data_IF_450060459248
#
_entry.id   IF_450060459248
#
_cell.length_a   1.000
_cell.length_b   1.000
_cell.length_c   1.000
_cell.angle_alpha   90.00
_cell.angle_beta   90.00
_cell.angle_gamma   90.00
#
_symmetry.space_group_name_H-M   'P 1'
#
loop_
_entity.id
_entity.type
_entity.pdbx_description
1 polymer ?
#
# COMPACT_ATOMS: atom_id res chain seq x y z
N UNK A 1 9.30 53.76 40.17
CA UNK A 1 8.06 53.41 39.61
C UNK A 1 7.97 53.31 38.43
N UNK A 2 9.49 52.34 37.87
CA UNK A 2 10.01 51.90 36.47
C UNK A 2 10.27 50.40 36.24
N UNK A 3 10.02 49.51 37.03
CA UNK A 3 10.46 47.96 37.19
C UNK A 3 9.14 46.80 36.68
N UNK A 4 8.04 47.26 36.41
CA UNK A 4 6.72 46.35 36.74
C UNK A 4 6.10 46.19 35.13
N UNK A 5 7.03 46.88 34.24
CA UNK A 5 6.43 46.83 33.12
C UNK A 5 7.60 46.50 31.79
N UNK A 6 8.58 45.06 32.67
CA UNK A 6 9.19 44.85 31.85
C UNK A 6 8.91 43.01 31.44
N UNK A 7 8.79 42.40 32.71
CA UNK A 7 8.36 41.45 33.03
C UNK A 7 7.32 40.86 31.90
N UNK A 8 6.07 41.66 31.75
CA UNK A 8 4.91 41.18 31.15
C UNK A 8 5.31 41.33 29.48
N UNK A 9 6.54 41.35 28.91
CA UNK A 9 6.51 41.61 27.66
C UNK A 9 7.46 40.11 27.09
N UNK A 10 7.93 39.25 27.97
CA UNK A 10 8.82 38.02 28.43
C UNK A 10 7.72 36.91 28.12
N UNK A 11 6.61 37.22 28.40
CA UNK A 11 5.57 36.14 28.67
C UNK A 11 4.53 35.73 27.88
N UNK A 12 4.86 37.20 26.61
CA UNK A 12 3.98 36.91 25.67
C UNK A 12 4.05 36.14 24.05
N UNK A 13 5.77 35.75 24.42
CA UNK A 13 6.37 35.49 23.06
C UNK A 13 6.85 33.83 23.30
N UNK A 14 6.51 32.92 24.19
CA UNK A 14 6.40 31.61 24.35
C UNK A 14 5.10 30.62 23.48
N UNK A 15 4.10 31.30 23.83
CA UNK A 15 2.73 30.81 23.34
C UNK A 15 2.32 30.69 21.65
N UNK A 16 3.73 31.06 21.17
CA UNK A 16 3.21 30.74 19.39
C UNK A 16 4.00 29.83 18.84
N UNK A 17 4.58 28.87 19.41
CA UNK A 17 5.31 27.77 19.32
C UNK A 17 4.65 26.39 18.92
N UNK A 18 2.89 26.76 19.67
CA UNK A 18 2.59 24.84 19.61
C UNK A 18 1.54 25.03 18.50
N UNK A 19 2.09 25.64 17.04
CA UNK A 19 1.38 25.37 15.70
C UNK A 19 1.73 23.35 15.94
N UNK A 20 0.70 23.06 16.22
CA UNK A 20 0.30 21.53 16.30
C UNK A 20 0.82 21.32 14.62
N UNK A 21 1.42 20.47 14.59
CA UNK A 21 1.90 19.77 12.94
C UNK A 21 0.46 18.63 13.47
N UNK A 22 -0.61 19.02 13.06
CA UNK A 22 -1.75 18.32 13.43
C UNK A 22 -1.55 17.39 12.05
N UNK A 23 -0.56 16.47 11.93
CA UNK A 23 -0.45 15.46 11.06
C UNK A 23 -1.66 15.42 10.92
N UNK A 24 -2.36 15.89 9.42
CA UNK A 24 -3.95 14.97 9.41
C UNK A 24 -3.89 13.75 8.47
N UNK A 25 -4.28 13.26 9.55
CA UNK A 25 -4.75 11.62 8.35
C UNK A 25 -4.74 11.80 7.47
N UNK A 26 -3.66 11.63 6.40
CA UNK A 26 -4.10 11.54 5.13
C UNK A 26 -4.94 10.80 4.34
N UNK A 27 -5.77 11.54 4.57
CA UNK A 27 -7.51 10.81 3.60
C UNK A 27 -7.33 10.35 2.44
N UNK A 28 -6.98 9.52 2.08
CA UNK A 28 -6.95 9.04 0.76
C UNK A 28 -8.33 8.49 0.08
N UNK A 29 -8.76 9.42 0.05
CA UNK A 29 -10.47 9.79 -0.80
C UNK A 29 -10.43 8.67 -2.16
N UNK A 30 -9.85 9.29 -2.60
CA UNK A 30 -9.63 8.35 -3.89
C UNK A 30 -9.09 6.59 -3.98
N UNK A 31 -9.05 6.37 -2.85
CA UNK A 31 -8.76 4.41 -2.24
C UNK A 31 -9.78 3.45 -2.82
N UNK A 32 -9.38 2.62 -3.61
CA UNK A 32 -10.22 1.85 -4.39
C UNK A 32 -9.86 0.07 -4.08
N UNK A 33 -10.39 -0.37 -3.03
CA UNK A 33 -10.06 -1.77 -2.62
C UNK A 33 -10.65 -3.02 -3.51
N UNK A 34 -10.11 -3.59 -4.25
CA UNK A 34 -11.02 -4.96 -5.00
C UNK A 34 -10.09 -6.14 -4.63
N UNK A 35 -10.90 -7.38 -5.81
CA UNK A 35 -10.33 -8.39 -5.39
C UNK A 35 -10.37 -9.26 -7.23
N UNK A 36 -9.41 -9.28 -7.50
CA UNK A 36 -9.10 -10.10 -8.93
C UNK A 36 -9.28 -11.63 -8.71
N UNK A 37 -9.71 -12.53 -9.49
CA UNK A 37 -9.67 -14.10 -9.70
C UNK A 37 -9.28 -14.46 -10.66
N UNK A 38 -8.28 -15.46 -10.59
CA UNK A 38 -7.52 -16.24 -11.70
C UNK A 38 -7.91 -17.61 -11.68
N UNK A 39 -8.11 -18.55 -12.42
CA UNK A 39 -8.31 -19.76 -12.63
C UNK A 39 -7.43 -20.57 -12.81
N UNK A 40 -7.36 -21.71 -12.30
CA UNK A 40 -5.94 -22.73 -12.42
C UNK A 40 -5.16 -22.25 -12.50
N UNK A 41 -4.49 -21.28 -11.69
CA UNK A 41 -3.33 -21.02 -11.00
C UNK A 41 -1.97 -22.46 -10.72
N UNK A 42 -1.23 -22.27 -11.74
CA UNK A 42 0.08 -23.66 -11.52
C UNK A 42 0.66 -22.91 -10.65
N UNK A 43 1.41 -23.77 -9.67
CA UNK A 43 2.71 -22.92 -8.88
C UNK A 43 3.96 -23.48 -9.41
N UNK A 44 4.56 -23.55 -9.22
CA UNK A 44 6.32 -23.68 -9.68
C UNK A 44 6.43 -25.20 -8.85
N UNK A 45 5.77 -26.06 -7.96
CA UNK A 45 5.59 -27.18 -7.46
C UNK A 45 4.71 -27.88 -8.17
N UNK A 46 3.97 -27.89 -9.34
CA UNK A 46 3.36 -28.40 -10.24
C UNK A 46 1.33 -28.35 -9.86
N UNK A 47 1.73 -27.78 -8.55
CA UNK A 47 0.03 -27.99 -8.22
C UNK A 47 -0.56 -27.09 -8.50
N UNK A 48 -2.05 -27.38 -8.90
CA UNK A 48 -2.76 -26.41 -9.70
C UNK A 48 -4.35 -25.61 -8.63
N UNK A 49 -4.65 -24.84 -8.17
CA UNK A 49 -5.33 -23.91 -7.23
C UNK A 49 -6.62 -23.33 -8.67
N UNK A 50 -7.73 -24.09 -8.72
CA UNK A 50 -8.81 -23.62 -9.40
C UNK A 50 -8.94 -22.29 -9.55
N UNK A 51 -9.01 -21.75 -8.49
CA UNK A 51 -9.40 -20.44 -8.24
C UNK A 51 -8.17 -19.61 -7.24
N UNK A 52 -7.64 -18.35 -7.80
CA UNK A 52 -6.89 -18.07 -6.64
C UNK A 52 -7.37 -16.39 -6.84
N UNK A 53 -7.69 -16.13 -5.63
CA UNK A 53 -8.37 -14.69 -5.21
C UNK A 53 -6.55 -13.82 -5.13
N UNK A 54 -6.58 -12.53 -5.62
CA UNK A 54 -5.80 -11.49 -5.32
C UNK A 54 -6.56 -10.01 -5.27
N UNK A 55 -6.08 -9.70 -3.70
CA UNK A 55 -6.68 -8.87 -2.91
C UNK A 55 -5.74 -7.64 -3.53
N UNK A 56 -6.11 -6.22 -3.34
CA UNK A 56 -5.19 -5.13 -4.24
C UNK A 56 -6.20 -3.93 -3.79
N UNK A 57 -4.97 -2.64 -3.58
CA UNK A 57 -5.72 -1.29 -3.05
C UNK A 57 -5.14 -0.72 -4.34
N UNK A 58 -5.70 0.33 -4.66
CA UNK A 58 -5.55 1.32 -5.50
C UNK A 58 -5.34 2.75 -5.25
N UNK A 59 -4.90 3.70 -5.34
CA UNK A 59 -4.68 4.96 -5.41
C UNK A 59 -4.55 5.74 -6.86
N UNK A 60 -4.97 7.41 -6.93
CA UNK A 60 -5.25 7.40 -8.37
C UNK A 60 -5.56 7.26 -9.61
N UNK A 61 -5.41 8.20 -10.86
CA UNK A 61 -6.47 7.90 -11.74
C UNK A 61 -5.32 6.35 -12.75
N UNK A 62 -6.37 5.40 -12.84
CA UNK A 62 -5.48 4.04 -13.84
C UNK A 62 -5.24 4.33 -15.01
N UNK A 63 -5.03 5.78 -15.97
CA UNK A 63 -4.47 6.29 -16.57
C UNK A 63 -3.19 6.92 -16.91
N UNK A 64 -2.16 7.06 -15.19
CA UNK A 64 -1.78 7.34 -15.31
C UNK A 64 -0.54 6.29 -15.09
N UNK A 65 0.63 6.82 -14.81
CA UNK A 65 1.89 5.70 -15.12
C UNK A 65 1.64 4.88 -13.79
N UNK A 66 1.96 3.37 -13.95
CA UNK A 66 1.75 2.97 -12.77
C UNK A 66 2.79 2.66 -12.20
N UNK A 67 2.65 2.57 -10.34
CA UNK A 67 3.84 2.09 -9.67
C UNK A 67 3.30 0.70 -8.99
N UNK A 68 4.39 -0.01 -8.41
CA UNK A 68 3.71 -1.01 -7.84
C UNK A 68 4.42 -0.90 -6.59
N UNK A 69 3.41 -1.30 -5.56
CA UNK A 69 3.97 -1.23 -4.06
C UNK A 69 4.08 -2.45 -3.21
N UNK A 70 4.67 -2.99 -2.80
CA UNK A 70 4.92 -4.46 -2.28
C UNK A 70 5.15 -4.46 -0.56
N UNK A 71 3.99 -5.19 0.08
CA UNK A 71 4.48 -4.78 1.36
C UNK A 71 5.31 -6.10 2.08
N UNK A 72 5.53 -5.71 3.43
CA UNK A 72 6.05 -6.86 4.12
C UNK A 72 5.77 -8.06 4.62
N UNK A 73 6.03 -8.77 5.43
CA UNK A 73 5.72 -10.17 5.96
C UNK A 73 4.29 -10.15 7.17
N UNK A 74 3.31 -10.52 7.14
CA UNK A 74 2.48 -10.27 7.71
C UNK A 74 1.35 -8.94 7.26
N UNK A 75 1.93 -8.08 6.65
CA UNK A 75 1.23 -6.67 5.98
C UNK A 75 0.09 -7.25 5.30
N UNK A 76 -0.28 -6.33 4.43
CA UNK A 76 -1.71 -6.15 3.57
C UNK A 76 -1.69 -4.40 2.61
N UNK A 77 -2.26 -4.91 1.31
CA UNK A 77 -1.95 -3.29 1.11
C UNK A 77 -2.95 -1.96 1.59
N UNK A 78 -4.05 -2.32 2.63
CA UNK A 78 -4.32 -1.10 3.21
C UNK A 78 -3.64 -0.43 4.49
N UNK A 79 -2.35 -1.61 4.74
CA UNK A 79 -1.61 -1.43 6.05
C UNK A 79 -0.45 -0.46 5.20
N UNK A 80 -0.17 -0.88 4.22
CA UNK A 80 0.77 0.44 3.51
C UNK A 80 0.26 1.68 3.41
N UNK A 81 -0.91 2.23 3.43
CA UNK A 81 -1.53 3.12 3.90
C UNK A 81 -1.53 3.99 4.52
N UNK A 82 -0.81 3.82 5.58
CA UNK A 82 -0.79 4.51 7.57
C UNK A 82 0.27 5.86 6.96
N UNK A 83 0.34 6.46 8.08
CA UNK A 83 1.14 7.72 8.19
C UNK A 83 2.36 7.80 7.87
N UNK A 84 2.99 6.79 8.13
CA UNK A 84 4.26 6.35 8.03
C UNK A 84 4.60 5.90 7.13
N UNK A 85 4.22 5.10 6.34
CA UNK A 85 4.51 4.54 4.61
C UNK A 85 4.09 5.51 3.76
N UNK A 86 2.43 5.19 3.47
CA UNK A 86 1.71 5.79 2.63
C UNK A 86 1.66 7.58 2.55
N UNK A 87 1.44 7.96 4.08
CA UNK A 87 1.48 9.18 4.11
C UNK A 87 2.67 9.87 4.21
N UNK A 88 3.77 9.45 3.78
CA UNK A 88 5.07 9.89 3.05
C UNK A 88 5.14 9.87 1.91
N UNK A 89 5.02 8.79 1.36
CA UNK A 89 5.03 8.49 -0.59
C UNK A 89 4.11 9.31 -0.99
N UNK A 90 2.61 9.19 -0.91
CA UNK A 90 1.28 9.41 -1.82
C UNK A 90 0.17 10.48 -1.97
N UNK A 91 1.13 11.36 -1.06
CA UNK A 91 0.33 12.62 -0.61
C UNK A 91 0.63 13.25 -1.76
N UNK A 92 0.06 14.54 -2.33
CA UNK A 92 0.41 16.06 -3.06
C UNK A 92 1.71 16.56 -2.94
N UNK A 93 2.20 16.29 -3.77
CA UNK A 93 3.62 16.78 -4.10
C UNK A 93 4.94 15.61 -3.81
N UNK A 94 4.75 14.65 -2.98
CA UNK A 94 5.36 13.24 -2.73
C UNK A 94 5.69 12.99 -3.93
N UNK A 95 6.78 11.98 -3.31
CA UNK A 95 7.92 10.95 -4.97
C UNK A 95 6.71 10.61 -5.42
N UNK A 96 5.69 9.70 -4.95
CA UNK A 96 4.61 8.73 -5.75
C UNK A 96 2.96 9.21 -5.38
N UNK A 97 3.27 10.76 -5.62
CA UNK A 97 1.91 11.42 -5.47
C UNK A 97 0.82 10.58 -6.53
N UNK A 98 0.06 10.01 -5.75
CA UNK A 98 -1.54 9.63 -5.98
C UNK A 98 -2.19 10.57 -7.07
N UNK A 99 -2.18 11.74 -7.33
CA UNK A 99 -2.66 12.90 -8.77
C UNK A 99 -1.44 12.65 -9.66
N UNK A 100 -0.40 12.07 -9.68
CA UNK A 100 0.72 11.88 -10.55
C UNK A 100 0.38 10.32 -10.99
N UNK A 101 0.79 9.44 -10.05
CA UNK A 101 0.94 8.28 -10.25
C UNK A 101 -0.43 7.00 -10.54
N UNK A 102 -0.40 6.35 -11.02
CA UNK A 102 -1.31 4.81 -10.56
C UNK A 102 -1.09 4.31 -9.59
N UNK A 103 -0.80 4.15 -8.31
CA UNK A 103 -0.28 3.67 -7.19
C UNK A 103 -1.04 2.14 -7.05
N UNK A 104 -0.21 0.70 -7.10
CA UNK A 104 -1.44 -0.59 -7.45
C UNK A 104 -0.61 -0.91 -5.79
N UNK A 105 -1.06 -1.70 -4.96
CA UNK A 105 -0.56 -2.04 -3.79
C UNK A 105 -1.22 -3.65 -3.85
N UNK A 106 -1.00 -4.76 -3.93
CA UNK A 106 -1.55 -5.98 -4.00
C UNK A 106 -1.31 -6.62 -2.69
N UNK A 107 -1.92 -7.37 -2.14
CA UNK A 107 -1.74 -7.96 -0.98
C UNK A 107 -1.37 -9.22 -1.45
N UNK A 108 -0.26 -9.81 -0.81
CA UNK A 108 0.70 -10.98 -1.33
C UNK A 108 -0.13 -12.25 -1.24
N UNK A 109 0.05 -13.18 -1.58
CA UNK A 109 -0.49 -14.38 -1.87
C UNK A 109 -0.20 -15.04 -0.54
N UNK A 110 -1.15 -15.27 0.53
CA UNK A 110 -0.72 -15.90 1.75
C UNK A 110 -1.73 -15.33 2.96
N UNK A 111 -1.70 -13.63 1.93
CA UNK A 111 -1.99 -12.43 2.80
C UNK A 111 -3.30 -11.44 2.56
N UNK A 112 -3.93 -10.92 3.36
CA UNK A 112 -5.19 -9.42 3.21
C UNK A 112 -5.85 -10.54 2.95
N UNK A 113 -6.55 -10.13 1.75
CA UNK A 113 -7.81 -10.21 0.89
C UNK A 113 -7.46 -11.84 -0.29
N UNK A 114 -5.85 -11.59 -0.34
CA UNK A 114 -5.48 -13.03 -1.50
C UNK A 114 -6.09 -14.24 -0.79
N UNK A 115 -5.71 -15.18 -1.28
CA UNK A 115 -5.52 -16.45 -1.27
C UNK A 115 -5.13 -16.96 -0.13
N UNK A 116 -5.41 -17.45 1.55
CA UNK A 116 -4.39 -18.15 2.25
C UNK A 116 -4.67 -19.22 3.04
N UNK A 117 -3.78 -19.98 3.57
CA UNK A 117 -4.55 -21.16 4.28
C UNK A 117 -5.34 -20.94 5.26
N UNK A 118 -6.04 -20.28 5.92
CA UNK A 118 -7.10 -19.60 6.75
C UNK A 118 -8.16 -19.69 6.03
N UNK A 119 -8.67 -19.72 4.38
CA UNK A 119 -9.41 -19.83 3.76
C UNK A 119 -10.39 -20.91 3.61
N UNK A 120 -10.09 -21.96 4.29
CA UNK A 120 -9.80 -23.62 4.53
C UNK A 120 -9.07 -24.56 4.06
N UNK A 121 -7.91 -24.29 3.28
CA UNK A 121 -6.90 -25.30 2.78
C UNK A 121 -6.12 -25.61 3.73
N UNK A 122 -5.85 -24.73 5.08
CA UNK A 122 -4.60 -25.27 5.86
C UNK A 122 -3.70 -25.59 5.60
N UNK A 123 -3.39 -26.75 6.16
CA UNK A 123 -1.81 -27.82 5.90
C UNK A 123 -2.45 -28.05 4.18
N UNK A 124 -3.41 -28.28 3.29
CA UNK A 124 -3.17 -28.20 2.34
C UNK A 124 -3.19 -27.15 1.28
N UNK A 125 -3.21 -26.04 1.64
CA UNK A 125 -2.17 -24.97 0.99
C UNK A 125 -1.34 -25.24 0.42
N UNK A 126 -1.06 -25.14 -1.10
CA UNK A 126 0.16 -25.38 -1.84
C UNK A 126 1.29 -24.61 -1.06
N UNK A 127 2.51 -25.51 -1.13
CA UNK A 127 3.62 -24.65 -0.80
C UNK A 127 4.17 -23.53 -1.93
N UNK A 128 4.64 -22.55 -2.06
CA UNK A 128 4.52 -21.59 -2.83
C UNK A 128 6.06 -20.76 -2.24
N UNK A 129 6.80 -20.24 -3.47
CA UNK A 129 7.73 -19.53 -2.72
C UNK A 129 7.22 -18.30 -3.46
N UNK A 130 8.94 -17.17 -3.70
CA UNK A 130 8.57 -16.13 -4.15
C UNK A 130 8.61 -15.44 -5.91
N UNK A 131 8.75 -16.93 -6.82
CA UNK A 131 8.29 -17.22 -7.83
C UNK A 131 6.73 -16.80 -7.93
N UNK A 132 5.97 -17.95 -7.13
CA UNK A 132 4.78 -17.80 -7.28
C UNK A 132 3.73 -16.54 -6.61
N UNK A 133 4.80 -15.90 -6.13
CA UNK A 133 4.24 -14.65 -5.04
C UNK A 133 4.33 -13.65 -6.71
N UNK A 134 5.72 -13.32 -7.18
CA UNK A 134 5.30 -12.48 -8.82
C UNK A 134 4.87 -12.95 -9.65
N UNK A 135 4.80 -13.83 -10.19
CA UNK A 135 3.62 -14.54 -11.37
C UNK A 135 2.31 -14.00 -10.07
N UNK A 136 1.94 -14.43 -9.30
CA UNK A 136 0.17 -14.03 -9.67
C UNK A 136 0.33 -12.46 -9.30
N UNK A 137 1.01 -11.71 -8.91
CA UNK A 137 1.79 -9.94 -8.75
C UNK A 137 1.32 -10.12 -10.35
N UNK A 138 2.29 -10.19 -11.47
CA UNK A 138 2.05 -9.98 -12.58
C UNK A 138 0.83 -10.35 -13.30
N UNK A 139 0.58 -11.43 -13.27
CA UNK A 139 -1.07 -11.94 -13.70
C UNK A 139 -2.13 -10.57 -13.26
N UNK A 140 -2.03 -10.62 -11.96
CA UNK A 140 -2.81 -9.00 -10.99
C UNK A 140 -2.51 -8.06 -12.36
N UNK A 141 -1.45 -7.56 -12.61
CA UNK A 141 -1.39 -6.55 -13.26
C UNK A 141 -1.58 -6.45 -14.55
N UNK A 142 -1.25 -7.54 -15.42
CA UNK A 142 -1.29 -7.37 -16.75
C UNK A 142 -2.62 -8.03 -17.09
N UNK A 143 -3.54 -8.91 -16.22
CA UNK A 143 -4.62 -9.33 -17.07
C UNK A 143 -6.15 -9.16 -15.85
N UNK A 144 -5.08 -8.73 -14.49
CA UNK A 144 -6.98 -7.91 -14.08
C UNK A 144 -7.11 -6.27 -14.08
N UNK A 145 -5.34 -5.80 -13.98
CA UNK A 145 -5.48 -4.08 -14.38
C UNK A 145 -5.37 -4.25 -15.61
N UNK A 146 -5.32 -4.59 -16.71
CA UNK A 146 -4.60 -4.28 -18.22
C UNK A 146 -3.27 -3.33 -18.27
N UNK A 147 -3.16 -3.18 -17.37
CA UNK A 147 -1.27 -2.62 -17.32
C UNK A 147 -0.30 -3.29 -18.58
N UNK A 148 0.39 -2.48 -18.84
CA UNK A 148 1.37 -3.14 -19.73
C UNK A 148 2.47 -2.65 -19.29
N UNK A 149 2.81 -1.77 -18.58
CA UNK A 149 4.18 -0.67 -17.93
C UNK A 149 3.96 -0.65 -16.63
N UNK A 150 4.95 -0.91 -16.02
CA UNK A 150 4.79 -0.43 -14.29
C UNK A 150 6.65 0.25 -14.39
N UNK A 151 6.43 1.62 -13.84
CA UNK A 151 7.59 2.51 -14.29
C UNK A 151 8.71 2.10 -12.98
N UNK A 152 7.57 1.60 -12.06
CA UNK A 152 8.73 1.35 -10.65
C UNK A 152 7.95 0.25 -9.93
N UNK A 153 8.94 -0.83 -9.45
CA UNK A 153 8.53 -1.29 -8.26
C UNK A 153 9.00 -0.88 -6.98
N UNK A 154 8.05 -0.48 -5.79
CA UNK A 154 8.56 -0.63 -4.72
C UNK A 154 8.77 -1.60 -4.01
N UNK A 155 9.23 -1.88 -2.33
CA UNK A 155 9.02 -3.48 -1.62
C UNK A 155 9.43 -2.94 -0.52
N UNK A 156 9.13 -3.33 0.47
CA UNK A 156 9.04 -3.03 2.14
C UNK A 156 8.98 -4.77 2.72
N UNK A 157 10.43 -4.72 3.04
CA UNK A 157 11.03 -5.93 3.69
C UNK A 157 10.81 -7.35 2.68
N UNK A 158 9.75 -8.32 3.02
CA UNK A 158 9.70 -8.99 2.15
C UNK A 158 9.31 -9.10 0.64
N UNK A 159 8.75 -7.56 0.79
CA UNK A 159 8.24 -7.27 -0.87
C UNK A 159 8.96 -6.73 -1.83
#
# INVERSE_FOLDING_TARGET
MNRLLTIAKLFGLCLLSHLALNASAQNFNAQKSSVWETQNFQFQNGQIMPNLKLGYTTLGNPQNEAVLILHGTAGNSKGMLNPAFGGQLFGPGQVLDAQKYYVIIPDALGAGKSTKPSDGLKAKFPEYNYDDMVKAQHLLIKEGLGIRHVRMVLGNSMG
#
